data_IF_491331711690
#
_entry.id   IF_491331711690
#
_cell.length_a   1.000
_cell.length_b   1.000
_cell.length_c   1.000
_cell.angle_alpha   90.00
_cell.angle_beta   90.00
_cell.angle_gamma   90.00
#
_symmetry.space_group_name_H-M   'P 1'
#
loop_
_entity.id
_entity.type
_entity.pdbx_description
1 polymer ?
#
# COMPACT_ATOMS: atom_id res chain seq x y z
N UNK A 1 -21.38 -13.88 -56.03
CA UNK A 1 -20.62 -13.07 -55.59
C UNK A 1 -21.41 -12.37 -54.10
N UNK A 2 -21.29 -12.64 -52.57
CA UNK A 2 -20.46 -11.75 -52.42
C UNK A 2 -19.67 -12.39 -51.19
N UNK A 3 -18.34 -11.63 -50.55
CA UNK A 3 -17.38 -12.02 -49.77
C UNK A 3 -16.75 -11.07 -48.96
N UNK A 4 -17.44 -9.96 -48.96
CA UNK A 4 -16.93 -8.35 -48.40
C UNK A 4 -17.79 -8.43 -47.20
N UNK A 5 -18.67 -9.19 -46.25
CA UNK A 5 -19.29 -9.04 -45.40
C UNK A 5 -18.75 -9.37 -43.91
N UNK A 6 -17.84 -10.46 -43.58
CA UNK A 6 -17.34 -11.36 -42.36
C UNK A 6 -15.67 -11.07 -41.91
N UNK A 7 -15.70 -9.72 -42.30
CA UNK A 7 -14.33 -9.49 -41.41
C UNK A 7 -14.78 -8.08 -40.60
N UNK A 8 -16.09 -7.70 -40.72
CA UNK A 8 -16.12 -6.22 -39.54
C UNK A 8 -16.57 -7.08 -38.50
N UNK A 9 -16.97 -8.12 -38.02
CA UNK A 9 -17.41 -8.41 -36.77
C UNK A 9 -16.27 -8.91 -35.88
N UNK A 10 -15.13 -9.16 -36.32
CA UNK A 10 -14.31 -9.97 -35.30
C UNK A 10 -13.44 -8.50 -34.75
N UNK A 11 -13.65 -7.39 -35.19
CA UNK A 11 -12.68 -6.36 -34.50
C UNK A 11 -14.07 -5.50 -32.99
N UNK A 12 -14.20 -5.66 -33.24
CA UNK A 12 -14.99 -5.07 -32.33
C UNK A 12 -15.45 -6.04 -30.77
N UNK A 13 -14.91 -7.33 -30.87
CA UNK A 13 -14.89 -8.29 -29.50
C UNK A 13 -13.58 -8.14 -28.99
N UNK A 14 -12.83 -7.30 -29.27
CA UNK A 14 -11.72 -6.83 -28.56
C UNK A 14 -11.11 -5.53 -28.22
N UNK A 15 -12.29 -4.47 -27.93
CA UNK A 15 -12.46 -3.31 -27.52
C UNK A 15 -12.92 -3.35 -26.17
N UNK A 16 -13.11 -4.49 -25.36
CA UNK A 16 -13.78 -4.61 -23.75
C UNK A 16 -12.90 -5.34 -23.33
N UNK A 17 -11.84 -5.60 -23.39
CA UNK A 17 -10.63 -5.95 -23.02
C UNK A 17 -10.28 -4.25 -22.14
N UNK A 18 -10.94 -3.66 -21.45
CA UNK A 18 -10.84 -2.60 -20.35
C UNK A 18 -9.35 -2.86 -19.85
N UNK A 19 -8.10 -2.27 -20.25
CA UNK A 19 -7.36 -2.36 -18.78
C UNK A 19 -7.25 -2.33 -17.57
N UNK A 20 -7.48 -3.14 -16.93
CA UNK A 20 -8.17 -3.08 -15.32
C UNK A 20 -7.26 -1.94 -15.00
N UNK A 21 -7.83 -0.40 -14.41
CA UNK A 21 -7.20 0.35 -14.13
C UNK A 21 -6.08 0.59 -13.60
N UNK A 22 -4.91 0.64 -14.29
CA UNK A 22 -3.76 1.11 -13.37
C UNK A 22 -4.25 1.93 -12.15
N UNK A 23 -4.27 1.03 -10.89
CA UNK A 23 -4.37 1.96 -9.79
C UNK A 23 -3.39 3.49 -9.82
N UNK A 24 -2.14 2.91 -10.18
CA UNK A 24 -1.06 4.38 -10.28
C UNK A 24 -0.08 3.74 -11.39
N UNK A 25 0.92 5.09 -11.37
CA UNK A 25 1.26 4.74 -12.95
C UNK A 25 2.48 3.79 -13.15
N UNK A 26 2.99 4.18 -14.55
CA UNK A 26 3.37 3.73 -15.67
C UNK A 26 4.74 2.96 -14.56
N UNK A 27 5.51 2.33 -15.00
CA UNK A 27 6.93 1.29 -14.53
C UNK A 27 8.11 2.57 -14.36
N UNK A 28 8.78 2.58 -13.43
CA UNK A 28 9.39 1.47 -12.75
C UNK A 28 8.90 0.93 -11.61
N UNK A 29 7.52 1.91 -11.39
CA UNK A 29 6.40 1.84 -9.84
C UNK A 29 5.56 1.34 -10.13
N UNK A 30 5.07 0.29 -11.23
CA UNK A 30 3.62 -0.23 -11.61
C UNK A 30 3.54 -1.05 -9.93
N UNK A 31 2.37 -0.11 -9.59
CA UNK A 31 1.26 -0.95 -8.01
C UNK A 31 1.01 -2.77 -8.71
N UNK A 32 1.00 -3.79 -7.96
CA UNK A 32 0.12 -4.62 -8.05
C UNK A 32 -1.41 -4.57 -7.86
N UNK A 33 -2.08 -5.52 -8.60
CA UNK A 33 -3.57 -5.27 -8.17
C UNK A 33 -3.76 -5.60 -6.48
N UNK A 34 -2.94 -6.44 -5.91
CA UNK A 34 -2.77 -6.85 -4.74
C UNK A 34 -2.93 -5.02 -3.97
N UNK A 35 -1.36 -4.44 -4.08
CA UNK A 35 -1.28 -3.41 -3.04
C UNK A 35 -2.43 -2.12 -3.78
N UNK A 36 -2.70 -1.98 -4.76
CA UNK A 36 -3.89 -1.47 -5.30
C UNK A 36 -4.85 -1.38 -4.63
N UNK A 37 -5.34 -2.78 -4.06
CA UNK A 37 -6.78 -2.70 -2.90
C UNK A 37 -6.36 -2.52 -1.67
N UNK A 38 -5.08 -2.45 -1.32
CA UNK A 38 -4.67 -1.91 -0.11
C UNK A 38 -4.87 -0.70 0.25
N UNK A 39 -3.87 -0.25 -0.87
CA UNK A 39 -3.34 1.47 -0.75
C UNK A 39 -4.96 2.01 -0.98
N UNK A 40 -5.68 2.09 -1.86
CA UNK A 40 -6.95 2.60 -2.35
C UNK A 40 -8.19 2.08 -1.97
N UNK A 41 -8.35 0.90 -1.86
CA UNK A 41 -9.83 0.12 -1.25
C UNK A 41 -9.45 -0.04 0.22
N UNK A 42 -8.86 0.32 1.29
CA UNK A 42 -8.35 0.03 2.67
C UNK A 42 -8.27 -1.47 2.58
N UNK A 43 -7.75 -2.58 1.96
CA UNK A 43 -7.67 -3.75 2.17
C UNK A 43 -6.41 -4.37 3.23
N UNK A 44 -6.82 -5.60 3.26
CA UNK A 44 -6.11 -6.36 4.13
C UNK A 44 -4.81 -7.04 3.22
N UNK A 45 -4.02 -7.62 3.58
CA UNK A 45 -3.27 -8.96 2.96
C UNK A 45 -3.21 -9.44 3.60
N UNK A 46 -3.10 -11.03 3.39
CA UNK A 46 -2.88 -12.51 4.39
C UNK A 46 -1.82 -12.56 5.06
N UNK A 47 -2.14 -12.52 6.62
CA UNK A 47 -0.96 -12.96 7.45
C UNK A 47 0.63 -13.81 6.67
N UNK A 48 1.38 -13.42 7.23
CA UNK A 48 2.27 -14.06 6.80
C UNK A 48 3.15 -14.11 5.23
N UNK A 49 2.29 -13.44 4.18
CA UNK A 49 2.42 -13.34 2.73
C UNK A 49 3.54 -12.28 2.30
N UNK A 50 3.64 -11.24 3.32
CA UNK A 50 4.70 -10.21 2.77
C UNK A 50 6.41 -10.70 2.78
N UNK A 51 7.23 -10.76 1.99
CA UNK A 51 8.63 -10.84 2.43
C UNK A 51 9.38 -9.73 3.15
N UNK A 52 8.09 -8.74 3.61
CA UNK A 52 9.21 -7.57 4.48
C UNK A 52 8.68 -8.23 5.84
N UNK A 53 8.00 -9.48 6.07
CA UNK A 53 7.91 -9.57 7.47
C UNK A 53 9.47 -10.31 7.78
N UNK A 54 10.33 -10.57 7.16
CA UNK A 54 11.86 -11.32 7.12
C UNK A 54 12.72 -10.09 7.08
N UNK A 55 12.35 -8.88 6.76
CA UNK A 55 13.17 -7.72 6.36
C UNK A 55 13.86 -7.74 7.69
N UNK A 56 15.37 -7.14 7.74
CA UNK A 56 15.93 -7.22 8.73
C UNK A 56 17.41 -6.58 8.85
N UNK A 57 17.40 -5.95 7.37
CA UNK A 57 18.42 -4.76 6.90
C UNK A 57 18.32 -3.74 7.28
N UNK A 58 19.25 -2.86 7.73
CA UNK A 58 19.06 -1.47 7.88
C UNK A 58 18.25 -0.94 6.45
N UNK A 59 17.45 0.33 6.55
CA UNK A 59 17.08 1.02 5.46
C UNK A 59 15.61 1.85 6.03
N UNK A 60 15.26 2.42 5.02
CA UNK A 60 13.86 3.46 5.28
C UNK A 60 12.80 2.38 4.47
N UNK A 61 11.40 2.39 4.89
CA UNK A 61 9.89 1.80 4.38
C UNK A 61 9.67 3.60 3.93
N UNK A 62 9.24 2.88 2.62
CA UNK A 62 8.86 4.10 1.95
C UNK A 62 7.17 3.64 1.39
N UNK A 63 6.12 5.22 1.04
CA UNK A 63 5.05 4.40 0.93
C UNK A 63 5.24 3.81 -0.56
N UNK A 64 4.48 2.68 -1.01
CA UNK A 64 4.55 2.26 -2.50
C UNK A 64 3.65 3.33 -3.72
N UNK A 65 2.92 3.84 -2.75
CA UNK A 65 1.78 4.61 -3.58
C UNK A 65 3.22 5.97 -4.24
N UNK A 66 3.79 6.59 -2.81
CA UNK A 66 4.27 7.89 -3.60
C UNK A 66 5.37 8.12 -2.76
N UNK A 67 6.20 7.03 -2.66
CA UNK A 67 7.71 7.53 -2.35
C UNK A 67 7.94 8.14 -1.29
N UNK A 68 7.02 8.71 -0.47
CA UNK A 68 6.97 9.42 0.82
C UNK A 68 7.94 8.59 2.18
N UNK A 69 9.01 9.11 2.61
CA UNK A 69 9.22 7.60 3.85
C UNK A 69 8.40 8.05 5.45
N UNK A 70 8.28 6.78 5.76
CA UNK A 70 7.33 6.26 6.32
C UNK A 70 7.72 5.67 7.81
N UNK A 71 8.74 4.63 7.25
CA UNK A 71 9.30 4.05 8.79
C UNK A 71 10.97 3.90 8.50
N UNK A 72 11.47 4.32 9.89
CA UNK A 72 13.23 4.29 9.99
C UNK A 72 12.77 2.36 10.20
N UNK A 73 14.16 1.03 9.69
CA UNK A 73 14.48 0.04 10.21
C UNK A 73 14.14 0.00 11.21
N UNK A 74 15.29 0.87 12.06
CA UNK A 74 15.45 1.17 13.48
C UNK A 74 14.30 0.81 14.55
N UNK A 75 12.54 0.94 14.10
CA UNK A 75 11.52 1.50 14.72
C UNK A 75 11.28 0.03 14.38
N UNK A 76 11.52 -1.02 13.51
CA UNK A 76 10.88 -2.55 13.14
C UNK A 76 11.22 -3.35 14.12
N UNK A 77 10.28 -4.42 14.85
CA UNK A 77 10.11 -5.04 15.20
C UNK A 77 9.34 -6.62 15.18
N UNK A 78 9.51 -7.31 15.51
CA UNK A 78 8.93 -8.98 15.12
C UNK A 78 7.76 -9.01 16.44
N UNK A 79 6.40 -9.12 15.26
CA UNK A 79 5.38 -8.93 16.45
C UNK A 79 5.09 -10.14 16.50
N UNK A 80 4.69 -10.93 15.21
CA UNK A 80 4.69 -12.23 16.02
C UNK A 80 3.11 -12.64 14.95
N UNK A 81 2.38 -11.62 14.59
CA UNK A 81 1.47 -11.48 14.01
C UNK A 81 1.07 -11.47 12.35
N UNK A 82 2.21 -11.74 12.16
CA UNK A 82 1.94 -12.14 10.61
C UNK A 82 2.11 -10.78 9.39
N UNK A 83 2.54 -9.72 10.04
CA UNK A 83 2.71 -8.85 9.19
C UNK A 83 3.40 -7.76 9.47
N UNK A 84 4.33 -6.88 8.74
CA UNK A 84 5.48 -5.88 9.07
C UNK A 84 4.86 -4.81 10.30
N UNK A 85 5.76 -4.99 11.80
CA UNK A 85 5.23 -4.08 12.45
C UNK A 85 6.59 -3.26 13.14
N UNK A 86 6.12 -2.06 13.92
CA UNK A 86 6.80 -0.77 13.63
C UNK A 86 6.20 -0.62 15.14
N UNK A 87 7.20 0.21 16.24
CA UNK A 87 6.84 1.07 16.92
C UNK A 87 6.12 2.32 17.03
N UNK A 88 7.23 2.84 15.91
CA UNK A 88 6.80 3.92 15.67
C UNK A 88 6.96 4.56 14.41
N UNK A 89 6.37 5.60 13.24
CA UNK A 89 6.71 6.16 12.95
C UNK A 89 7.50 7.53 12.40
N UNK A 90 8.00 7.38 11.20
CA UNK A 90 8.65 9.21 10.94
C UNK A 90 7.46 9.96 11.34
N UNK A 91 8.03 11.47 11.57
CA UNK A 91 7.61 12.24 12.17
C UNK A 91 6.58 13.31 11.24
N UNK A 92 5.04 12.77 11.14
CA UNK A 92 4.28 14.15 10.61
C UNK A 92 3.81 12.57 9.06
N UNK A 93 4.45 11.15 8.56
CA UNK A 93 4.76 10.54 8.08
C UNK A 93 2.96 9.97 7.47
N UNK A 94 2.18 9.81 8.47
CA UNK A 94 1.13 8.98 8.54
C UNK A 94 0.26 9.89 9.71
N UNK A 95 -1.27 9.87 8.87
CA UNK A 95 -2.41 9.89 9.60
C UNK A 95 -3.04 9.07 10.22
N UNK A 96 -4.04 9.03 11.32
CA UNK A 96 -4.96 8.08 11.62
C UNK A 96 -6.70 8.64 11.26
N UNK A 97 -7.50 7.21 11.24
CA UNK A 97 -8.74 8.21 11.64
C UNK A 97 -9.32 6.51 12.12
N UNK A 98 -10.46 6.67 12.32
CA UNK A 98 -11.23 5.33 13.18
C UNK A 98 -11.67 4.34 12.02
N UNK A 99 -11.54 3.12 12.79
CA UNK A 99 -12.42 2.06 11.81
C UNK A 99 -13.32 1.38 12.37
N UNK A 100 -14.39 1.36 12.18
CA UNK A 100 -15.86 0.91 12.23
C UNK A 100 -16.17 -0.66 11.66
N UNK A 101 -15.34 -0.81 10.94
CA UNK A 101 -15.94 -2.13 10.00
C UNK A 101 -15.79 -3.24 10.86
N UNK A 102 -15.00 -3.62 11.49
CA UNK A 102 -15.29 -4.77 12.75
C UNK A 102 -16.60 -4.09 13.87
N UNK A 103 -16.39 -5.12 14.67
CA UNK A 103 -17.26 -5.37 16.36
C UNK A 103 -16.61 -4.56 17.12
N UNK A 104 -15.28 -4.63 17.32
CA UNK A 104 -14.19 -3.71 18.39
C UNK A 104 -13.75 -2.64 17.19
N UNK A 105 -14.20 -1.53 17.48
CA UNK A 105 -13.65 0.25 16.37
C UNK A 105 -11.73 -0.35 16.58
N UNK A 106 -11.32 -0.12 15.61
CA UNK A 106 -10.21 0.17 15.49
C UNK A 106 -9.39 1.61 14.78
N UNK A 107 -8.04 1.81 15.19
CA UNK A 107 -7.60 3.23 14.78
C UNK A 107 -6.56 2.86 13.06
N UNK A 108 -7.27 2.79 12.03
CA UNK A 108 -6.40 2.95 11.11
C UNK A 108 -5.28 3.96 10.85
N UNK A 109 -4.30 4.14 9.94
CA UNK A 109 -3.83 5.11 9.74
C UNK A 109 -3.14 4.96 7.81
N UNK A 110 -2.56 5.87 7.21
CA UNK A 110 -2.94 6.34 5.98
C UNK A 110 -1.81 7.02 5.64
N UNK A 111 -1.36 6.92 4.45
CA UNK A 111 0.37 7.71 4.08
C UNK A 111 0.12 9.58 4.00
N UNK A 112 0.49 10.13 5.35
CA UNK A 112 -0.19 11.81 5.16
C UNK A 112 0.00 12.60 3.68
N UNK A 113 1.11 11.74 2.89
CA UNK A 113 1.13 12.71 1.81
C UNK A 113 0.06 12.04 0.32
N UNK A 114 -0.33 11.02 0.50
CA UNK A 114 -1.01 10.60 -0.48
C UNK A 114 -2.58 10.29 -0.36
N UNK A 115 -2.58 9.76 0.83
CA UNK A 115 -3.48 9.28 2.03
C UNK A 115 -4.19 7.92 1.60
N UNK A 116 -3.08 7.06 0.79
CA UNK A 116 -2.92 5.57 0.88
C UNK A 116 -3.05 4.83 2.21
N UNK A 117 -4.15 3.72 2.31
CA UNK A 117 -4.27 3.10 3.59
C UNK A 117 -2.76 2.37 3.48
N UNK A 118 -2.59 2.50 5.00
CA UNK A 118 -1.22 2.07 5.26
C UNK A 118 -1.59 0.58 6.82
N UNK A 119 -2.33 0.46 6.94
CA UNK A 119 -2.49 -0.32 8.13
C UNK A 119 -3.69 0.05 9.61
N UNK A 120 -3.45 -0.47 10.54
CA UNK A 120 -3.47 -0.15 11.68
C UNK A 120 -2.36 -0.15 12.74
N UNK A 121 -3.00 0.73 14.11
CA UNK A 121 -2.25 0.71 14.74
C UNK A 121 -3.10 0.46 16.51
N UNK A 122 -2.68 -0.46 17.09
CA UNK A 122 -2.68 -0.41 18.40
C UNK A 122 -1.83 -0.11 19.45
N UNK A 123 -2.47 -0.29 21.05
CA UNK A 123 -1.49 0.13 21.99
C UNK A 123 -0.40 -1.60 22.81
N UNK A 124 -0.55 -1.99 22.20
CA UNK A 124 -0.20 -3.29 22.86
C UNK A 124 1.46 -3.70 22.37
N UNK A 125 2.28 -2.57 21.81
CA UNK A 125 3.19 -2.59 21.48
C UNK A 125 4.64 -2.31 22.48
N UNK A 126 5.94 -2.38 21.82
CA UNK A 126 6.88 -2.69 23.12
C UNK A 126 7.39 -1.07 23.44
N UNK A 127 7.79 -0.73 24.67
CA UNK A 127 8.85 0.82 24.88
C UNK A 127 9.71 0.90 23.79
N UNK A 128 10.04 2.70 23.51
CA UNK A 128 8.99 3.34 24.37
C UNK A 128 7.56 3.88 24.23
N UNK A 129 7.19 3.50 22.72
CA UNK A 129 5.80 4.92 22.35
C UNK A 129 4.68 3.86 23.13
N UNK A 130 4.82 2.11 22.83
CA UNK A 130 3.33 1.43 23.74
C UNK A 130 2.72 1.10 22.27
N UNK A 131 3.11 1.91 20.91
CA UNK A 131 2.57 1.32 19.92
C UNK A 131 3.02 0.22 18.96
N UNK A 132 1.82 -0.38 18.66
CA UNK A 132 2.30 -1.28 17.54
C UNK A 132 1.39 -0.88 15.91
N UNK A 133 2.57 0.05 15.07
CA UNK A 133 2.07 -0.01 13.68
C UNK A 133 1.98 -1.33 12.89
N UNK A 134 0.96 -2.13 12.29
CA UNK A 134 0.57 -2.82 11.89
C UNK A 134 0.69 -2.81 10.54
N UNK A 135 1.69 -2.70 9.37
CA UNK A 135 1.38 -2.41 8.35
C UNK A 135 1.28 -3.50 7.15
N UNK A 136 0.55 -3.15 6.45
CA UNK A 136 0.70 -3.79 5.06
C UNK A 136 2.18 -4.06 4.19
N UNK A 137 2.01 -5.03 4.01
CA UNK A 137 3.43 -4.80 3.30
C UNK A 137 3.70 -4.47 1.94
N UNK A 138 2.31 -5.36 1.14
CA UNK A 138 2.14 -4.57 0.12
C UNK A 138 2.32 -3.20 -0.28
N UNK A 139 1.60 -2.49 0.66
CA UNK A 139 1.62 -0.63 0.98
C UNK A 139 3.12 -0.40 1.29
N UNK A 140 3.84 -0.89 1.42
CA UNK A 140 5.62 -0.37 1.28
C UNK A 140 6.52 -1.11 0.57
N UNK A 141 7.31 -0.36 0.11
CA UNK A 141 8.80 -0.41 -0.26
C UNK A 141 9.73 -0.55 0.81
N UNK A 142 10.92 -1.49 0.82
CA UNK A 142 11.97 -1.29 1.49
C UNK A 142 13.15 -0.87 0.58
N UNK A 143 14.03 0.55 1.21
CA UNK A 143 15.19 0.83 0.28
C UNK A 143 16.31 0.41 1.65
N UNK A 144 17.07 -0.05 1.19
CA UNK A 144 18.38 -0.26 1.59
C UNK A 144 19.15 0.96 1.69
N UNK A 145 19.63 1.05 2.93
CA UNK A 145 20.79 2.27 3.91
C UNK A 145 21.90 2.24 2.66
N UNK A 146 22.37 3.39 2.14
CA UNK A 146 23.23 3.22 1.26
C UNK A 146 23.06 3.69 -0.47
N UNK A 147 21.16 3.28 -0.06
CA UNK A 147 20.85 3.72 -2.01
C UNK A 147 20.06 5.18 -1.32
N UNK A 148 19.74 5.67 -2.67
CA UNK A 148 19.16 6.87 -2.64
C UNK A 148 17.68 7.03 -2.49
N UNK A 149 17.30 6.94 -1.58
CA UNK A 149 15.54 7.69 -1.73
C UNK A 149 14.88 7.80 -3.07
N UNK A 150 13.65 7.31 -3.19
CA UNK A 150 13.38 7.69 -4.49
C UNK A 150 12.33 9.16 -4.69
N UNK A 151 12.30 10.34 -5.24
CA UNK A 151 11.91 11.16 -4.42
C UNK A 151 10.02 11.01 -4.40
N UNK A 152 9.45 11.68 -3.53
CA UNK A 152 8.28 11.44 -3.77
C UNK A 152 7.75 12.08 -4.68
N UNK A 153 6.42 11.35 -5.16
CA UNK A 153 5.51 11.94 -6.49
C UNK A 153 4.30 11.56 -5.91
N UNK A 154 3.56 12.76 -7.31
CA UNK A 154 2.25 12.87 -6.67
C UNK A 154 1.44 11.77 -7.26
N UNK A 155 0.25 11.31 -6.67
CA UNK A 155 -0.73 10.19 -6.84
C UNK A 155 -2.32 10.97 -7.31
N UNK A 156 -2.77 10.67 -7.96
CA UNK A 156 -4.25 10.88 -8.69
C UNK A 156 -5.25 10.84 -6.81
N UNK A 157 -5.81 11.78 -6.68
CA UNK A 157 -6.49 12.05 -5.78
C UNK A 157 -7.71 10.59 -5.58
N UNK A 158 -7.91 9.78 -4.51
CA UNK A 158 -8.96 8.51 -4.82
C UNK A 158 -10.10 8.94 -5.15
N UNK A 159 -11.04 8.54 -5.41
CA UNK A 159 -12.19 9.06 -5.76
C UNK A 159 -12.88 8.98 -4.09
N UNK A 160 -13.91 9.19 -3.60
CA UNK A 160 -15.05 9.00 -2.53
C UNK A 160 -15.45 8.18 -2.91
N UNK A 161 -15.55 7.11 -2.20
CA UNK A 161 -16.17 6.03 -1.75
C UNK A 161 -17.80 6.36 -2.27
N UNK A 162 -18.20 5.71 -3.43
CA UNK A 162 -19.63 6.02 -3.97
C UNK A 162 -19.99 6.96 -4.66
N UNK A 163 -18.93 7.72 -5.64
CA UNK A 163 -19.24 7.76 -6.54
C UNK A 163 -19.23 6.79 -7.76
#
# INVERSE_FOLDING_TARGET
>A
MPLAHRVLIDNLRNLHRAASPTCVPEPPNALSPGACRVLFEEGTEAPGSSPLNREKRAGTYVCAACNTPLFASTRKYDSGTGWPSFWQALPGAVATKPDHRLAQARVEYHCAHCGGHQGHVFDDGPAPSGQRYCNNGLALRFIPEGEALPPPRSVPPIPPEGA
#
